data_IF_556117962027
#
_entry.id   IF_556117962027
#
_cell.length_a   1.000
_cell.length_b   1.000
_cell.length_c   1.000
_cell.angle_alpha   90.00
_cell.angle_beta   90.00
_cell.angle_gamma   90.00
#
_symmetry.space_group_name_H-M   'P 1'
#
loop_
_entity.id
_entity.type
_entity.pdbx_description
1 polymer ?
#
# COMPACT_ATOMS: atom_id res chain seq x y z
N UNK A 1 4.84 -0.44 -6.04
CA UNK A 1 4.84 0.06 -4.84
C UNK A 1 2.99 0.70 -4.17
N UNK A 2 3.32 0.85 -2.64
CA UNK A 2 1.82 0.97 -2.22
C UNK A 2 0.96 1.72 -2.82
N UNK A 3 1.18 2.82 -2.87
CA UNK A 3 0.62 3.71 -3.60
C UNK A 3 0.03 3.27 -4.88
N UNK A 4 1.07 2.72 -5.91
CA UNK A 4 0.84 1.96 -7.40
C UNK A 4 -0.38 1.09 -7.06
N UNK A 5 -0.40 0.05 -6.15
CA UNK A 5 -1.23 -0.84 -5.67
C UNK A 5 -3.01 -0.68 -5.27
N UNK A 6 -2.97 0.87 -4.72
CA UNK A 6 -4.10 1.36 -3.88
C UNK A 6 -4.44 2.23 -5.24
N UNK A 7 -3.84 2.88 -6.42
CA UNK A 7 -4.30 3.37 -7.50
C UNK A 7 -4.20 2.66 -8.62
N UNK A 8 -4.13 0.74 -8.67
CA UNK A 8 -4.55 0.59 -9.70
C UNK A 8 -5.98 0.47 -10.35
N UNK A 9 -6.00 0.67 -12.05
CA UNK A 9 -7.00 0.92 -12.63
C UNK A 9 -7.99 2.53 -12.19
N UNK A 10 -6.80 3.54 -11.62
CA UNK A 10 -7.10 4.74 -11.12
C UNK A 10 -6.32 5.48 -11.72
N UNK A 11 -7.00 7.02 -12.32
CA UNK A 11 -5.46 7.79 -12.74
C UNK A 11 -4.73 8.71 -11.86
N UNK A 12 -4.88 8.03 -10.69
CA UNK A 12 -4.09 8.60 -9.29
C UNK A 12 -4.99 8.75 -7.99
N UNK A 13 -4.35 9.30 -7.11
CA UNK A 13 -4.80 9.16 -5.55
C UNK A 13 -6.00 10.21 -5.20
N UNK A 14 -6.04 11.14 -6.49
CA UNK A 14 -7.48 11.67 -6.30
C UNK A 14 -8.64 10.78 -6.48
N UNK A 15 -8.56 10.21 -7.08
CA UNK A 15 -10.04 9.07 -7.37
C UNK A 15 -9.97 7.75 -6.30
N UNK A 16 -9.30 7.79 -5.08
CA UNK A 16 -9.57 6.91 -3.96
C UNK A 16 -10.45 7.98 -2.98
N UNK A 17 -11.22 6.43 -3.11
CA UNK A 17 -12.49 7.31 -1.64
C UNK A 17 -12.09 6.99 0.23
N UNK A 18 -12.14 8.16 0.71
CA UNK A 18 -11.49 8.07 1.83
C UNK A 18 -10.96 7.00 2.84
N UNK A 19 -12.52 5.82 2.61
CA UNK A 19 -11.97 4.91 3.14
C UNK A 19 -10.67 4.00 2.63
N UNK A 20 -10.36 3.98 1.11
CA UNK A 20 -9.28 4.24 0.58
C UNK A 20 -8.06 4.78 1.07
N UNK A 21 -8.02 6.09 0.67
CA UNK A 21 -7.12 6.71 1.54
C UNK A 21 -6.92 6.49 2.83
N UNK A 22 -7.61 6.27 4.02
CA UNK A 22 -7.34 5.92 5.39
C UNK A 22 -6.62 4.66 5.19
N UNK A 23 -7.17 3.91 4.33
CA UNK A 23 -6.42 2.19 4.28
C UNK A 23 -4.86 2.42 3.60
N UNK A 24 -4.63 3.30 2.76
CA UNK A 24 -3.45 3.59 2.20
C UNK A 24 -2.80 4.17 2.90
N UNK A 25 -2.86 5.04 4.16
CA UNK A 25 -1.92 5.61 5.05
C UNK A 25 -1.89 4.97 6.00
N UNK A 26 -2.39 4.24 6.44
CA UNK A 26 -2.29 3.04 7.36
C UNK A 26 -1.21 2.05 6.48
N UNK A 27 -1.29 1.44 5.41
CA UNK A 27 -0.37 0.82 4.91
C UNK A 27 0.91 1.46 4.79
N UNK A 28 1.34 2.81 4.37
CA UNK A 28 2.10 3.55 4.86
C UNK A 28 3.28 3.59 5.73
N UNK A 29 1.96 3.35 7.06
CA UNK A 29 2.90 3.56 8.04
C UNK A 29 3.00 2.55 8.76
N UNK A 30 2.65 1.42 8.55
CA UNK A 30 3.36 -0.51 8.39
C UNK A 30 4.54 -0.13 7.25
N UNK A 31 4.04 0.23 6.46
CA UNK A 31 5.34 0.11 5.46
C UNK A 31 6.32 1.24 6.00
N UNK A 32 6.52 1.92 6.69
CA UNK A 32 7.34 2.79 7.62
C UNK A 32 8.34 1.76 8.58
N UNK A 33 7.69 0.91 9.67
CA UNK A 33 7.58 0.59 10.27
C UNK A 33 8.63 -1.07 10.06
N UNK A 34 8.19 -1.78 8.62
CA UNK A 34 8.69 -2.57 8.46
C UNK A 34 10.08 -2.06 7.20
N UNK A 35 10.49 -1.12 7.20
CA UNK A 35 11.46 -0.36 6.61
C UNK A 35 12.62 -0.46 7.58
N UNK A 36 11.99 0.25 9.23
CA UNK A 36 12.71 0.54 10.05
C UNK A 36 13.41 -1.04 10.70
N UNK A 37 12.61 -1.72 10.63
CA UNK A 37 12.91 -3.47 11.45
C UNK A 37 13.67 -4.21 10.29
N UNK A 38 13.70 -3.56 9.19
CA UNK A 38 14.24 -4.43 7.70
C UNK A 38 13.28 -6.01 7.42
N UNK A 39 12.52 -5.52 7.22
CA UNK A 39 11.25 -6.43 7.46
C UNK A 39 10.44 -5.85 5.56
N UNK A 40 10.85 -7.21 4.61
CA UNK A 40 10.15 -7.12 3.66
C UNK A 40 8.49 -6.66 3.19
N UNK A 41 7.86 -5.61 1.87
CA UNK A 41 6.87 -5.67 2.25
C UNK A 41 6.13 -7.07 1.89
N UNK A 42 6.51 -7.51 0.89
CA UNK A 42 5.71 -8.64 0.81
C UNK A 42 6.24 -9.94 2.16
N UNK A 43 6.65 -9.88 2.76
CA UNK A 43 7.17 -10.33 3.94
C UNK A 43 5.81 -9.84 5.02
N UNK A 44 5.73 -8.67 5.22
CA UNK A 44 4.91 -8.32 5.39
C UNK A 44 3.26 -7.79 5.32
N UNK A 45 3.27 -8.51 3.73
CA UNK A 45 1.46 -8.97 3.33
C UNK A 45 1.11 -7.53 2.87
N UNK A 46 1.93 -6.32 3.19
CA UNK A 46 1.63 -5.22 2.53
C UNK A 46 1.66 -4.94 1.09
N UNK A 47 1.85 -5.53 0.35
CA UNK A 47 2.42 -5.97 -0.88
C UNK A 47 1.40 -7.00 -1.53
N UNK A 48 0.28 -7.59 -2.30
CA UNK A 48 -0.31 -8.36 -2.82
C UNK A 48 0.76 -8.67 -3.91
N UNK A 49 0.93 -10.35 -4.02
CA UNK A 49 1.26 -10.79 -5.79
C UNK A 49 0.39 -10.37 -6.60
N UNK A 50 0.62 -9.55 -7.61
CA UNK A 50 -0.36 -9.71 -8.94
C UNK A 50 -0.08 -10.98 -9.44
N UNK A 51 -1.23 -11.68 -9.85
CA UNK A 51 -1.77 -12.89 -9.79
C UNK A 51 -1.81 -13.88 -8.71
N UNK A 52 -3.45 -13.84 -8.48
CA UNK A 52 -3.72 -15.35 -8.69
C UNK A 52 -4.68 -14.84 -9.42
#
# INVERSE_FOLDING_TARGET
MLIDQACFGLTGIEELEDNQLIALHRDMERGMECMRDGVSFEDAGLLRPRYE
#
